data_IF_716047878098
#
_entry.id   IF_716047878098
#
_cell.length_a   1.000
_cell.length_b   1.000
_cell.length_c   1.000
_cell.angle_alpha   90.00
_cell.angle_beta   90.00
_cell.angle_gamma   90.00
#
_symmetry.space_group_name_H-M   'P 1'
#
loop_
_entity.id
_entity.type
_entity.pdbx_description
1 polymer ?
#
# COMPACT_ATOMS: atom_id res chain seq x y z
N UNK A 1 14.05 -7.62 18.72
CA UNK A 1 13.11 -8.87 18.39
C UNK A 1 13.19 -8.61 16.80
N UNK A 2 13.44 -9.42 16.11
CA UNK A 2 13.85 -9.29 15.08
C UNK A 2 12.66 -9.56 13.48
N UNK A 3 12.31 -8.87 13.15
CA UNK A 3 11.08 -8.88 11.98
C UNK A 3 11.68 -9.55 10.97
N UNK A 4 10.62 -10.66 10.87
CA UNK A 4 10.61 -11.67 9.96
C UNK A 4 9.80 -10.89 8.65
N UNK A 5 10.14 -10.00 7.82
CA UNK A 5 9.20 -9.46 6.88
C UNK A 5 8.81 -11.19 5.39
N UNK A 6 7.62 -10.83 4.78
CA UNK A 6 7.74 -11.49 3.78
C UNK A 6 7.27 -10.60 2.73
N UNK A 7 7.60 -11.05 1.14
CA UNK A 7 7.25 -10.34 0.72
C UNK A 7 6.56 -11.23 -1.00
N UNK A 8 5.28 -10.52 -1.39
CA UNK A 8 4.88 -10.79 -2.83
C UNK A 8 4.60 -9.55 -3.70
N UNK A 9 4.12 -10.19 -5.18
CA UNK A 9 3.86 -9.07 -5.67
C UNK A 9 2.45 -9.49 -6.60
N UNK A 10 2.41 -8.43 -7.08
CA UNK A 10 0.65 -8.22 -7.89
C UNK A 10 0.82 -8.91 -9.06
N UNK A 11 -0.08 -9.40 -9.47
CA UNK A 11 0.26 -10.28 -11.41
C UNK A 11 0.42 -9.01 -12.12
N UNK A 12 1.45 -9.60 -12.94
CA UNK A 12 2.56 -8.43 -13.81
C UNK A 12 1.45 -7.96 -15.01
N UNK A 13 0.12 -8.93 -15.12
CA UNK A 13 -0.63 -8.79 -16.46
C UNK A 13 -1.78 -7.52 -16.16
N UNK A 14 -2.02 -7.82 -14.43
CA UNK A 14 -3.04 -6.57 -14.38
C UNK A 14 -2.08 -5.43 -13.89
N UNK A 15 -0.48 -5.57 -13.37
CA UNK A 15 -0.11 -4.09 -13.15
C UNK A 15 -0.50 -3.19 -14.38
N UNK A 16 0.60 -3.94 -15.64
CA UNK A 16 0.65 -3.22 -16.51
C UNK A 16 -0.73 -2.98 -17.41
N UNK A 17 -2.14 -2.89 -16.97
CA UNK A 17 -3.11 -2.17 -17.39
C UNK A 17 -3.73 -0.78 -16.40
N UNK A 18 -2.83 -0.28 -15.28
CA UNK A 18 -2.85 0.43 -14.62
C UNK A 18 -1.59 1.51 -14.62
N UNK A 19 -1.28 2.49 -15.82
CA UNK A 19 -0.46 3.08 -15.70
C UNK A 19 -0.30 4.31 -15.49
N UNK A 20 -1.20 4.94 -16.64
CA UNK A 20 -1.34 6.36 -17.02
C UNK A 20 -2.34 7.07 -15.54
N UNK A 21 -1.76 8.25 -14.60
CA UNK A 21 -2.68 8.33 -13.58
C UNK A 21 -2.34 7.69 -12.50
N UNK A 22 -1.50 6.83 -12.32
CA UNK A 22 -1.31 5.51 -11.39
C UNK A 22 0.33 5.60 -10.58
N UNK A 23 0.33 5.71 -9.43
CA UNK A 23 1.71 5.15 -8.57
C UNK A 23 2.13 3.84 -8.39
N UNK A 24 3.54 3.33 -9.23
CA UNK A 24 3.16 2.18 -8.55
C UNK A 24 4.70 2.00 -7.31
N UNK A 25 4.61 1.38 -6.91
CA UNK A 25 5.56 1.32 -5.57
C UNK A 25 5.32 -0.06 -4.64
N UNK A 26 6.26 -0.23 -3.67
CA UNK A 26 6.13 -1.09 -2.55
C UNK A 26 5.04 -0.80 -1.37
N UNK A 27 3.99 -1.49 -1.11
CA UNK A 27 3.03 -1.60 -0.09
C UNK A 27 3.24 -1.80 1.11
N UNK A 28 3.49 -1.47 2.53
CA UNK A 28 3.63 -2.18 3.14
C UNK A 28 2.62 -2.44 4.26
N UNK A 29 2.48 -3.65 4.26
CA UNK A 29 0.90 -4.35 4.89
C UNK A 29 1.23 -4.61 6.09
N UNK A 30 0.95 -3.63 7.51
CA UNK A 30 0.73 -3.59 8.64
C UNK A 30 0.00 -4.01 9.49
N UNK A 31 0.25 -5.13 10.32
CA UNK A 31 -0.70 -5.60 10.81
C UNK A 31 -1.60 -4.89 12.16
N UNK A 32 -1.67 -3.36 11.65
CA UNK A 32 -2.53 -2.83 12.82
C UNK A 32 -2.32 -1.04 12.41
N UNK A 33 -3.55 -0.15 12.59
CA UNK A 33 -3.08 0.96 12.34
C UNK A 33 -2.45 1.80 13.40
N UNK A 34 -1.81 1.94 14.03
CA UNK A 34 -1.57 2.88 15.65
C UNK A 34 0.20 2.34 15.55
N UNK A 35 0.52 1.87 16.58
CA UNK A 35 1.86 1.50 17.38
C UNK A 35 2.44 0.69 15.15
N UNK A 36 2.00 -0.29 14.73
CA UNK A 36 2.61 -1.35 13.96
C UNK A 36 2.92 -0.07 11.92
N UNK A 37 2.19 1.11 12.56
CA UNK A 37 2.23 2.23 11.49
C UNK A 37 3.01 3.29 12.15
N UNK A 38 3.82 3.41 13.22
CA UNK A 38 4.23 3.88 13.95
C UNK A 38 3.70 5.18 14.68
N UNK A 39 2.14 4.99 14.78
CA UNK A 39 1.59 6.01 15.74
C UNK A 39 1.30 5.51 17.29
N UNK A 40 2.28 6.51 18.15
CA UNK A 40 1.95 6.64 19.53
C UNK A 40 1.07 6.77 19.94
N UNK A 41 0.13 6.13 21.34
CA UNK A 41 -0.97 6.91 21.62
C UNK A 41 -0.56 6.72 23.27
N UNK A 42 0.18 5.72 23.42
CA UNK A 42 0.30 5.45 25.25
C UNK A 42 1.68 4.64 25.47
N UNK A 43 1.61 3.27 25.17
CA UNK A 43 3.28 2.79 25.11
C UNK A 43 4.09 3.08 24.10
N UNK A 44 5.29 3.71 24.43
CA UNK A 44 6.52 3.17 23.16
C UNK A 44 6.48 2.35 21.88
N UNK A 45 6.79 2.53 21.06
CA UNK A 45 7.00 1.96 19.77
C UNK A 45 8.16 0.62 20.30
N UNK A 46 8.22 -0.37 20.02
CA UNK A 46 9.45 -1.51 19.77
C UNK A 46 10.54 -0.88 18.96
N UNK A 47 9.93 -0.23 17.15
CA UNK A 47 10.90 -0.24 16.67
C UNK A 47 10.27 1.29 16.40
N UNK A 48 10.64 2.60 17.07
CA UNK A 48 10.41 4.07 16.54
C UNK A 48 10.98 4.55 15.47
N UNK A 49 12.21 4.06 14.92
CA UNK A 49 12.61 4.43 13.54
C UNK A 49 11.92 4.02 12.02
N UNK A 50 11.75 2.43 12.94
CA UNK A 50 10.92 1.57 11.21
C UNK A 50 10.35 2.39 10.40
N UNK A 51 9.44 3.33 10.57
CA UNK A 51 8.64 3.92 9.40
C UNK A 51 8.94 5.26 8.98
N UNK A 52 10.01 5.59 9.42
CA UNK A 52 11.03 6.57 8.96
C UNK A 52 11.93 6.01 8.00
N UNK A 53 12.62 4.76 8.13
CA UNK A 53 13.39 3.83 7.25
C UNK A 53 12.80 3.69 6.42
N UNK A 54 11.37 2.80 6.09
CA UNK A 54 10.63 2.36 5.15
C UNK A 54 10.23 3.38 4.18
N UNK A 55 9.66 5.00 4.71
CA UNK A 55 9.56 5.85 4.03
C UNK A 55 10.75 6.56 3.28
N UNK A 56 11.74 6.45 4.13
CA UNK A 56 13.35 6.69 3.19
C UNK A 56 14.17 5.51 2.07
N UNK A 57 13.51 4.24 2.36
CA UNK A 57 13.77 3.28 1.65
C UNK A 57 14.08 3.70 -0.19
N UNK A 58 14.77 3.22 -0.44
CA UNK A 58 15.08 3.13 -2.17
C UNK A 58 16.12 2.05 -2.05
N UNK A 59 15.56 1.19 -2.97
CA UNK A 59 16.51 0.60 -4.01
C UNK A 59 16.24 0.75 -5.48
N UNK A 60 17.18 0.97 -6.16
CA UNK A 60 16.74 1.04 -7.91
C UNK A 60 15.39 1.71 -8.17
N UNK A 61 14.68 1.27 -8.55
CA UNK A 61 13.42 2.30 -8.75
C UNK A 61 12.40 1.76 -7.81
N UNK A 62 12.84 1.12 -6.87
CA UNK A 62 11.53 0.14 -5.74
C UNK A 62 11.77 1.76 -4.67
N UNK A 63 10.74 1.78 -4.60
CA UNK A 63 10.49 2.55 -2.91
C UNK A 63 8.89 2.57 -2.21
N UNK A 64 9.20 2.60 -1.16
CA UNK A 64 7.62 2.25 -0.43
C UNK A 64 6.71 3.50 -0.70
N UNK A 65 5.52 3.02 -1.26
CA UNK A 65 4.62 3.93 -1.97
C UNK A 65 3.40 4.15 -0.79
N UNK A 66 3.08 3.43 -0.14
CA UNK A 66 1.79 3.52 0.78
C UNK A 66 2.30 2.62 2.10
N UNK A 67 1.26 3.11 2.90
CA UNK A 67 0.98 1.50 4.03
C UNK A 67 -0.18 1.14 4.16
N UNK A 68 -0.44 0.32 4.17
CA UNK A 68 -2.13 -0.29 4.44
C UNK A 68 -2.32 -1.62 5.20
N UNK A 69 -2.75 -2.71 5.27
CA UNK A 69 -3.61 -3.84 6.32
C UNK A 69 -4.10 -4.99 5.68
N UNK A 70 -3.55 -5.01 4.31
CA UNK A 70 -4.66 -6.39 3.68
C UNK A 70 -3.61 -6.68 2.58
N UNK A 71 -3.34 -5.86 1.57
CA UNK A 71 -2.81 -6.09 0.49
C UNK A 71 -1.24 -7.47 0.68
N UNK A 72 -0.42 -7.89 1.15
CA UNK A 72 0.35 -8.62 1.13
C UNK A 72 -0.28 -10.34 1.73
N UNK A 73 -1.60 -10.35 2.17
CA UNK A 73 -1.73 -11.36 2.39
C UNK A 73 -3.04 -11.70 1.74
N UNK A 74 -3.64 -10.95 0.73
CA UNK A 74 -4.47 -11.35 -0.53
C UNK A 74 -3.79 -11.43 -1.72
N UNK A 75 -2.32 -10.87 -1.87
CA UNK A 75 -1.35 -11.67 -2.85
C UNK A 75 -0.67 -13.29 -2.60
N UNK A 76 -0.18 -13.28 -1.10
CA UNK A 76 -0.10 -14.14 -0.72
C UNK A 76 -1.35 -15.69 -1.15
N UNK A 77 -2.25 -15.47 -0.67
CA UNK A 77 -3.55 -15.99 -1.22
C UNK A 77 -4.02 -16.61 -1.97
N UNK A 78 -3.96 -15.03 -3.18
CA UNK A 78 -3.78 -15.25 -4.49
C UNK A 78 -2.96 -16.01 -5.38
N UNK A 79 -1.53 -16.25 -5.19
CA UNK A 79 -0.80 -17.20 -5.69
C UNK A 79 -0.98 -18.28 -5.19
N UNK A 80 -0.84 -18.75 -3.76
CA UNK A 80 -1.58 -19.99 -3.86
C UNK A 80 -2.74 -20.71 -4.07
N UNK A 81 -3.50 -20.03 -4.30
CA UNK A 81 -4.48 -20.50 -5.36
C UNK A 81 -4.79 -20.52 -6.73
N UNK A 82 -3.95 -19.94 -7.02
CA UNK A 82 -3.42 -19.67 -8.80
C UNK A 82 -4.58 -18.36 -9.16
N UNK A 83 -4.65 -17.77 -8.73
CA UNK A 83 -5.08 -16.45 -8.76
C UNK A 83 -4.52 -15.10 -9.27
N UNK A 84 -4.74 -14.17 -10.27
CA UNK A 84 -4.44 -12.97 -10.35
C UNK A 84 -4.57 -11.86 -9.55
N UNK A 85 -3.94 -11.28 -9.03
CA UNK A 85 -4.28 -9.92 -8.18
C UNK A 85 -3.23 -8.58 -8.58
N UNK A 86 -4.23 -7.53 -7.91
CA UNK A 86 -3.80 -6.33 -7.49
C UNK A 86 -4.55 -5.41 -6.93
N UNK A 87 -3.76 -4.73 -5.88
CA UNK A 87 -4.31 -3.48 -5.31
C UNK A 87 -4.41 -1.76 -6.02
N UNK A 88 -5.30 -1.57 -5.87
CA UNK A 88 -5.29 -0.10 -5.71
C UNK A 88 -5.89 0.90 -4.65
N UNK A 89 -5.03 1.76 -4.31
CA UNK A 89 -5.12 2.53 -2.67
C UNK A 89 -5.56 3.94 -3.12
N UNK A 90 -6.65 4.27 -2.88
CA UNK A 90 -6.73 5.66 -2.67
C UNK A 90 -6.34 6.01 -1.62
N UNK A 91 -4.73 7.74 -1.39
CA UNK A 91 -4.37 8.09 -0.76
C UNK A 91 -5.16 8.90 0.03
N UNK A 92 -5.76 8.96 1.20
CA UNK A 92 -6.43 9.73 1.98
C UNK A 92 -5.56 10.21 3.02
N UNK A 93 -3.98 9.85 3.41
CA UNK A 93 -3.58 10.51 4.71
C UNK A 93 -2.29 10.86 3.70
N UNK A 94 -1.59 11.63 3.77
CA UNK A 94 0.28 11.80 3.94
C UNK A 94 1.01 12.22 4.43
N UNK A 95 1.46 10.88 4.93
CA UNK A 95 2.64 11.79 6.28
C UNK A 95 3.45 12.31 6.66
N UNK A 96 4.51 12.31 5.40
CA UNK A 96 5.34 13.53 5.07
C UNK A 96 5.14 14.71 4.98
N UNK A 97 3.90 15.11 4.47
CA UNK A 97 2.99 16.22 4.56
C UNK A 97 2.39 16.52 5.81
N UNK A 98 2.42 15.89 6.67
CA UNK A 98 1.35 15.73 7.11
C UNK A 98 -0.34 16.35 7.13
N UNK A 99 -0.82 16.09 5.88
CA UNK A 99 -1.89 16.24 5.17
C UNK A 99 -2.67 15.52 5.27
N UNK A 100 -4.47 15.59 5.36
CA UNK A 100 -4.89 14.69 5.32
C UNK A 100 -5.90 15.23 4.08
N UNK A 101 -6.42 14.28 2.85
CA UNK A 101 -7.41 14.35 2.09
C UNK A 101 -8.71 15.19 2.95
N UNK A 102 -9.10 16.51 2.63
CA UNK A 102 -10.40 17.08 2.82
C UNK A 102 -11.66 16.36 2.92
N UNK A 103 -11.33 15.52 1.45
CA UNK A 103 -12.82 14.23 1.41
C UNK A 103 -11.75 13.42 0.74
N UNK A 104 -12.44 12.25 1.89
CA UNK A 104 -11.45 11.14 1.39
C UNK A 104 -12.44 10.09 0.66
N UNK A 105 -14.01 10.39 0.92
CA UNK A 105 -14.90 10.04 -0.10
C UNK A 105 -14.74 10.17 -1.58
N UNK A 106 -14.82 11.47 -2.02
CA UNK A 106 -14.59 12.09 -3.11
C UNK A 106 -13.10 11.38 -3.83
N UNK A 107 -11.86 11.18 -2.84
CA UNK A 107 -10.76 10.54 -3.39
C UNK A 107 -11.29 8.97 -4.00
N UNK A 108 -11.79 7.93 -3.12
CA UNK A 108 -12.01 6.88 -3.10
C UNK A 108 -13.06 7.16 -4.47
N UNK A 109 -14.24 7.83 -4.67
CA UNK A 109 -15.62 7.55 -5.79
C UNK A 109 -14.21 7.93 -7.13
N UNK A 110 -13.55 9.02 -7.13
CA UNK A 110 -12.87 9.47 -8.35
C UNK A 110 -12.14 7.69 -8.54
N UNK A 111 -11.17 6.88 -7.72
CA UNK A 111 -10.64 5.77 -7.95
C UNK A 111 -11.18 4.85 -8.31
N UNK A 112 -12.80 4.51 -7.97
CA UNK A 112 -13.60 3.38 -8.38
C UNK A 112 -13.89 3.79 -10.04
N UNK A 113 -14.63 5.35 -10.02
CA UNK A 113 -14.41 5.76 -11.82
C UNK A 113 -13.51 5.91 -12.65
N UNK A 114 -12.46 5.82 -12.38
CA UNK A 114 -11.11 5.45 -12.82
C UNK A 114 -10.79 4.36 -13.19
N UNK A 115 -10.74 3.25 -12.20
CA UNK A 115 -10.60 2.14 -12.00
C UNK A 115 -11.70 1.39 -12.71
N UNK A 116 -12.68 1.20 -12.66
CA UNK A 116 -13.96 0.52 -13.27
C UNK A 116 -13.32 0.19 -14.94
N UNK A 117 -13.61 1.30 -15.37
CA UNK A 117 -13.54 1.36 -17.39
C UNK A 117 -12.57 0.20 -17.60
N UNK A 118 -10.97 0.37 -16.90
CA UNK A 118 -9.79 -0.50 -17.05
C UNK A 118 -10.33 -1.63 -16.99
N UNK A 119 -10.57 -2.41 -15.86
CA UNK A 119 -11.52 -3.49 -15.16
C UNK A 119 -12.82 -4.11 -15.87
N UNK A 120 -13.49 -3.34 -16.91
CA UNK A 120 -14.32 -3.90 -17.62
C UNK A 120 -13.53 -4.35 -19.17
N UNK A 121 -12.42 -4.06 -19.69
CA UNK A 121 -11.99 -4.01 -20.21
C UNK A 121 -10.72 -4.96 -20.20
N UNK A 122 -10.37 -5.63 -19.10
CA UNK A 122 -9.92 -6.76 -19.05
C UNK A 122 -10.22 -8.42 -19.67
#
# INVERSE_FOLDING_TARGET
>A
KVIQPYITSSAASLSAQFTDGFHHGITVTCPGFYGPQGRVLRAPLAQDQLINQLTTFKHQEHFVSNFEMETSAIYGLANLLGHQALSISAIVANRIQQSFSSDGNAAVEHMIKTCLPIIANL
#
